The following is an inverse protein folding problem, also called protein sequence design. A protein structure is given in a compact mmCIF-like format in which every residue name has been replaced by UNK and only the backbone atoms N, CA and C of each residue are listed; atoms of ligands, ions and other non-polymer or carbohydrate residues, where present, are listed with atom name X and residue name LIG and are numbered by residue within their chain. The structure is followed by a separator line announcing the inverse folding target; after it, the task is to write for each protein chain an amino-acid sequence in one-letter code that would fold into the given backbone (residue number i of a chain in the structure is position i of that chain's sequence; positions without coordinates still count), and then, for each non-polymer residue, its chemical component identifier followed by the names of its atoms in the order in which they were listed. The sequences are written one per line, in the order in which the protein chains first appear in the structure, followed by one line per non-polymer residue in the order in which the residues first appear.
data_IF_208674764184
#
_entry.id   IF_208674764184
#
_cell.length_a   1.000
_cell.length_b   1.000
_cell.length_c   1.000
_cell.angle_alpha   90.00
_cell.angle_beta   90.00
_cell.angle_gamma   90.00
#
_symmetry.space_group_name_H-M   'P 1'
#
loop_
_entity.id
_entity.type
_entity.pdbx_description
1 polymer ?
#
# COMPACT_ATOMS: atom_id res chain seq x y z
N UNK A 1 14.03 -6.07 5.24
CA UNK A 1 12.68 -5.96 5.09
C UNK A 1 11.63 -5.97 6.32
N UNK A 2 11.69 -4.67 6.36
CA UNK A 2 10.90 -3.72 7.34
C UNK A 2 9.36 -4.19 7.67
N UNK A 3 8.61 -3.95 6.47
CA UNK A 3 7.39 -4.27 6.27
C UNK A 3 7.18 -4.95 4.81
N UNK A 4 5.88 -5.56 4.52
CA UNK A 4 5.94 -6.56 3.56
C UNK A 4 4.07 -6.76 3.84
N UNK A 5 3.61 -6.33 2.16
CA UNK A 5 2.42 -6.87 2.25
C UNK A 5 2.32 -7.41 0.72
N UNK A 6 1.63 -8.43 0.79
CA UNK A 6 1.38 -9.32 -0.44
C UNK A 6 -0.44 -9.66 -0.95
N UNK A 7 0.20 -8.91 -2.11
CA UNK A 7 -1.19 -9.51 -2.55
C UNK A 7 -1.05 -10.04 -3.58
N UNK A 8 -2.48 -10.93 -4.09
CA UNK A 8 -2.32 -11.62 -5.60
C UNK A 8 -2.42 -10.87 -7.04
N UNK A 9 -2.72 -9.54 -7.13
CA UNK A 9 -2.53 -8.81 -8.12
C UNK A 9 -1.37 -7.70 -8.61
N UNK A 10 -1.04 -7.37 -9.20
CA UNK A 10 -0.10 -6.25 -9.38
C UNK A 10 -0.30 -5.22 -8.96
N UNK A 11 0.60 -4.45 -8.88
CA UNK A 11 -0.08 -2.93 -8.21
C UNK A 11 0.64 -1.87 -9.38
N UNK A 12 -0.71 -1.12 -10.08
CA UNK A 12 0.07 0.15 -10.87
C UNK A 12 0.39 1.12 -10.12
N UNK A 13 0.15 1.60 -9.19
CA UNK A 13 0.54 2.53 -8.34
C UNK A 13 0.37 2.76 -6.64
N UNK A 14 1.97 3.60 -5.83
CA UNK A 14 2.06 3.34 -4.85
C UNK A 14 2.04 4.60 -4.17
N UNK A 15 1.71 5.49 -3.42
CA UNK A 15 1.54 6.41 -2.87
C UNK A 15 1.94 7.03 -1.17
N UNK A 16 2.46 7.31 -0.69
CA UNK A 16 2.66 8.06 0.38
C UNK A 16 2.13 9.08 0.61
N UNK A 17 1.14 9.22 2.26
CA UNK A 17 0.52 10.28 2.56
C UNK A 17 1.32 11.34 3.16
N UNK A 18 0.84 12.22 3.51
CA UNK A 18 2.13 13.81 3.51
C UNK A 18 2.59 13.75 5.16
N UNK A 19 2.19 12.68 5.97
CA UNK A 19 2.85 12.43 6.41
C UNK A 19 4.24 11.25 6.98
N UNK A 20 3.88 10.63 6.08
CA UNK A 20 4.91 9.47 5.62
C UNK A 20 4.56 8.18 6.42
N UNK A 21 3.56 7.56 6.95
CA UNK A 21 3.18 6.92 7.95
C UNK A 21 1.79 5.94 7.67
N UNK A 22 1.25 6.50 6.35
CA UNK A 22 0.50 5.69 5.48
C UNK A 22 0.94 5.54 4.07
N UNK A 23 0.88 4.21 3.42
CA UNK A 23 1.56 3.65 2.47
C UNK A 23 -0.26 3.15 1.79
N UNK A 24 -1.00 4.46 0.56
CA UNK A 24 -1.62 3.88 -0.41
C UNK A 24 -1.44 2.71 -1.21
N UNK A 25 -2.27 1.86 -2.47
CA UNK A 25 -2.09 0.83 -3.37
C UNK A 25 -3.03 0.60 -3.88
N UNK A 26 -3.00 1.37 -5.27
CA UNK A 26 -4.29 0.59 -6.17
C UNK A 26 -3.90 -0.82 -6.79
N UNK A 27 -4.86 -1.71 -6.63
CA UNK A 27 -4.89 -3.10 -7.54
C UNK A 27 -5.16 -3.79 -8.42
N UNK A 28 -4.68 -4.23 -9.54
CA UNK A 28 -5.40 -4.64 -11.13
C UNK A 28 -6.84 -5.71 -10.95
N UNK A 29 -6.81 -5.72 -9.52
CA UNK A 29 -8.62 -6.51 -9.21
C UNK A 29 -9.04 -5.21 -8.60
N UNK A 30 -9.14 -3.70 -8.97
CA UNK A 30 -9.88 -3.06 -8.37
C UNK A 30 -9.99 -2.86 -6.89
N UNK A 31 -9.13 -3.16 -6.20
CA UNK A 31 -8.97 -2.88 -4.88
C UNK A 31 -8.10 -1.70 -4.40
N UNK A 32 -8.46 -1.35 -3.38
CA UNK A 32 -7.76 0.22 -2.57
C UNK A 32 -7.27 -0.12 -1.22
N UNK A 33 -5.56 -0.67 -1.08
CA UNK A 33 -5.38 -0.51 0.14
C UNK A 33 -4.53 0.34 0.82
N UNK A 34 -4.74 0.86 2.02
CA UNK A 34 -4.18 1.05 3.47
C UNK A 34 -3.24 0.37 4.02
N UNK A 35 -2.05 0.64 4.52
CA UNK A 35 -1.16 0.12 4.76
C UNK A 35 -0.43 1.23 6.12
N UNK A 36 -1.33 0.93 7.34
CA UNK A 36 -0.76 1.60 8.20
C UNK A 36 0.92 1.39 8.88
N UNK A 37 1.66 2.23 8.87
CA UNK A 37 3.03 1.86 9.29
C UNK A 37 3.29 2.31 10.70
N UNK A 38 2.66 2.68 11.26
CA UNK A 38 2.48 3.31 12.89
C UNK A 38 2.33 2.00 13.30
N UNK A 39 2.88 1.55 14.38
CA UNK A 39 2.81 0.68 15.21
C UNK A 39 1.63 0.21 16.31
#
# INVERSE_FOLDING_TARGET
MVHSYRDTGGFFEICWNSRGDKLGASGSDGSVCVLDLRR
#
